data_IF_133675225144
#
_entry.id   IF_133675225144
#
_cell.length_a   1.000
_cell.length_b   1.000
_cell.length_c   1.000
_cell.angle_alpha   90.00
_cell.angle_beta   90.00
_cell.angle_gamma   90.00
#
_symmetry.space_group_name_H-M   'P 1'
#
loop_
_entity.id
_entity.type
_entity.pdbx_description
1 polymer ?
#
# COMPACT_ATOMS: atom_id res chain seq x y z
N UNK A 1 33.03 -6.94 -54.24
CA UNK A 1 32.78 -5.56 -53.05
C UNK A 1 31.79 -6.41 -51.99
N UNK A 2 31.81 -6.82 -51.65
CA UNK A 2 30.87 -7.10 -49.83
C UNK A 2 31.39 -6.54 -48.50
N UNK A 3 31.27 -5.32 -48.28
CA UNK A 3 31.86 -4.64 -47.06
C UNK A 3 31.12 -5.23 -45.60
N UNK A 4 32.20 -5.95 -45.01
CA UNK A 4 31.76 -6.52 -43.75
C UNK A 4 31.42 -4.96 -42.76
N UNK A 5 30.39 -5.20 -41.85
CA UNK A 5 29.79 -4.36 -41.10
C UNK A 5 30.35 -4.93 -39.32
N UNK A 6 31.67 -4.68 -39.27
CA UNK A 6 31.99 -4.65 -37.92
C UNK A 6 30.77 -4.27 -36.65
N UNK A 7 30.12 -4.60 -36.11
CA UNK A 7 28.99 -4.32 -35.19
C UNK A 7 30.46 -3.86 -34.00
N UNK A 8 30.93 -3.03 -33.47
CA UNK A 8 31.30 -2.36 -32.40
C UNK A 8 30.64 -2.88 -30.84
N UNK A 9 30.73 -3.87 -30.66
CA UNK A 9 29.99 -4.61 -29.30
C UNK A 9 31.19 -3.92 -28.50
N UNK A 10 30.29 -2.52 -27.83
CA UNK A 10 31.18 -2.25 -26.84
C UNK A 10 30.44 -2.69 -25.78
N UNK A 11 30.96 -4.31 -25.09
CA UNK A 11 30.70 -4.94 -24.24
C UNK A 11 31.45 -4.25 -22.29
N UNK A 12 30.43 -3.28 -22.06
CA UNK A 12 31.08 -3.25 -20.43
C UNK A 12 30.17 -4.28 -20.34
N UNK A 13 31.16 -4.56 -19.33
CA UNK A 13 30.30 -6.00 -18.24
C UNK A 13 30.07 -5.27 -17.48
N UNK A 14 28.29 -5.11 -17.49
CA UNK A 14 27.80 -4.45 -16.52
C UNK A 14 27.71 -5.74 -15.21
N UNK A 15 28.21 -5.71 -14.54
CA UNK A 15 27.14 -6.45 -13.08
C UNK A 15 26.27 -6.21 -12.73
N UNK A 16 25.24 -7.09 -13.13
CA UNK A 16 23.99 -7.09 -12.35
C UNK A 16 23.75 -7.74 -11.14
N UNK A 17 22.72 -6.86 -10.86
CA UNK A 17 22.45 -7.58 -8.83
C UNK A 17 23.48 -6.84 -8.38
N UNK A 18 24.21 -5.75 -8.49
CA UNK A 18 25.14 -5.59 -7.52
C UNK A 18 24.70 -4.81 -6.39
N UNK A 19 24.69 -4.94 -4.70
CA UNK A 19 23.86 -4.41 -3.90
C UNK A 19 25.11 -3.35 -3.22
N UNK A 20 23.75 -1.83 -3.45
CA UNK A 20 24.54 -0.75 -2.82
C UNK A 20 23.87 -0.62 -1.53
N UNK A 21 24.29 0.21 -0.08
CA UNK A 21 23.19 0.52 0.44
C UNK A 21 22.24 1.81 -0.12
N UNK A 22 21.10 1.85 0.44
CA UNK A 22 20.23 3.09 -0.03
C UNK A 22 20.67 4.59 0.59
N UNK A 23 21.56 4.94 0.40
CA UNK A 23 21.98 6.65 0.97
C UNK A 23 21.65 7.27 0.03
N UNK A 24 21.79 8.75 0.12
CA UNK A 24 22.11 9.80 -1.12
C UNK A 24 23.40 9.83 -1.83
N UNK A 25 24.40 8.83 -1.54
CA UNK A 25 25.41 9.30 -1.83
C UNK A 25 25.14 7.95 -3.01
N UNK A 26 24.58 6.93 -3.17
CA UNK A 26 24.32 6.48 -4.17
C UNK A 26 23.41 7.20 -5.27
N UNK A 27 22.39 7.99 -4.98
CA UNK A 27 21.47 8.55 -5.67
C UNK A 27 21.63 8.71 -7.38
N UNK A 28 22.93 9.45 -7.59
CA UNK A 28 23.01 9.96 -8.46
C UNK A 28 23.42 8.68 -9.41
N UNK A 29 24.42 7.98 -8.83
CA UNK A 29 24.34 6.78 -9.35
C UNK A 29 23.36 6.00 -10.07
N UNK A 30 22.46 5.81 -9.33
CA UNK A 30 21.00 5.33 -9.43
C UNK A 30 20.06 6.18 -10.47
N UNK A 31 20.21 7.45 -10.81
CA UNK A 31 19.52 8.15 -11.88
C UNK A 31 20.38 8.04 -13.23
N UNK A 32 21.69 7.93 -13.32
CA UNK A 32 22.17 7.13 -14.58
C UNK A 32 22.21 6.36 -14.51
N UNK A 33 21.82 5.35 -13.70
CA UNK A 33 21.52 3.75 -14.14
C UNK A 33 19.86 3.59 -15.28
N UNK A 34 18.87 4.66 -14.47
CA UNK A 34 17.98 4.63 -14.99
C UNK A 34 17.56 5.57 -16.21
N UNK A 35 18.25 6.51 -16.30
CA UNK A 35 18.56 7.08 -17.68
C UNK A 35 19.26 6.32 -18.77
N UNK A 36 20.26 5.14 -18.33
CA UNK A 36 20.34 3.64 -19.02
C UNK A 36 19.28 3.13 -19.76
N UNK A 37 18.30 3.82 -19.23
CA UNK A 37 17.18 2.24 -19.21
C UNK A 37 17.28 1.21 -18.69
N UNK A 38 17.86 1.14 -17.49
CA UNK A 38 18.11 0.43 -16.78
C UNK A 38 16.88 -0.07 -15.87
N UNK A 39 16.59 -1.30 -15.28
CA UNK A 39 16.08 -1.58 -13.75
C UNK A 39 16.82 -1.21 -12.75
N UNK A 40 16.24 -0.84 -11.63
CA UNK A 40 17.17 -0.56 -10.20
C UNK A 40 15.87 -1.49 -9.25
N UNK A 41 16.32 -1.95 -8.36
CA UNK A 41 15.16 -2.29 -7.26
C UNK A 41 15.63 -1.35 -6.13
N UNK A 42 14.43 -0.77 -5.31
CA UNK A 42 14.74 0.50 -4.03
C UNK A 42 14.09 0.18 -3.36
N UNK A 43 13.89 0.79 -1.68
CA UNK A 43 13.19 0.70 -1.19
C UNK A 43 12.32 1.91 -1.13
N UNK A 44 11.16 1.23 -0.54
CA UNK A 44 9.86 2.84 -0.21
C UNK A 44 9.46 2.91 1.19
N UNK A 45 8.60 3.86 1.30
CA UNK A 45 7.85 3.54 2.66
C UNK A 45 6.95 2.59 3.30
N UNK A 46 6.84 1.22 2.12
CA UNK A 46 6.01 0.65 1.62
C UNK A 46 6.50 -0.80 1.94
N UNK A 47 7.84 -1.44 0.36
CA UNK A 47 7.86 -1.84 -0.22
C UNK A 47 9.07 -1.98 -0.81
N UNK A 48 9.84 -2.80 -0.63
CA UNK A 48 10.99 -2.69 -2.04
C UNK A 48 9.95 -2.60 -3.39
N UNK A 49 10.89 -2.21 -4.20
CA UNK A 49 10.08 -1.91 -5.62
C UNK A 49 11.02 -1.99 -6.77
N UNK A 50 10.66 -2.51 -7.59
CA UNK A 50 11.45 -2.89 -9.08
C UNK A 50 11.35 -1.42 -9.80
N UNK A 51 11.94 -0.40 -10.00
CA UNK A 51 11.87 1.00 -10.73
C UNK A 51 12.45 1.25 -11.68
N UNK A 52 12.18 1.85 -12.98
CA UNK A 52 12.40 1.92 -14.06
C UNK A 52 11.73 3.53 -14.67
N UNK A 53 12.44 3.69 -15.45
CA UNK A 53 11.97 5.09 -16.86
C UNK A 53 10.29 4.43 -17.35
N UNK A 54 9.71 5.19 -16.90
CA UNK A 54 8.11 5.31 -17.09
C UNK A 54 8.02 6.21 -18.44
N UNK A 55 8.81 6.89 -19.28
CA UNK A 55 9.09 7.26 -20.88
C UNK A 55 9.67 6.49 -21.42
N UNK A 56 10.44 5.24 -21.00
CA UNK A 56 11.48 4.02 -21.84
C UNK A 56 10.75 3.26 -22.06
N UNK A 57 10.44 2.74 -23.56
CA UNK A 57 9.48 1.32 -23.57
C UNK A 57 10.09 0.37 -23.56
N UNK A 58 11.95 0.32 -23.69
CA UNK A 58 12.82 -1.19 -23.34
C UNK A 58 12.48 -1.26 -21.72
N UNK A 59 12.63 -0.10 -21.09
CA UNK A 59 12.89 -0.30 -19.62
C UNK A 59 11.15 -0.63 -19.16
N UNK A 60 10.20 -0.02 -19.52
CA UNK A 60 8.99 -0.22 -19.03
C UNK A 60 8.68 -2.08 -19.38
N UNK A 61 9.17 -2.35 -20.57
CA UNK A 61 8.97 -3.79 -21.19
C UNK A 61 9.57 -4.85 -20.56
N UNK A 62 11.31 -4.40 -19.63
CA UNK A 62 11.79 -5.42 -19.05
C UNK A 62 11.03 -5.42 -17.43
N UNK A 63 10.81 -4.34 -16.76
CA UNK A 63 9.86 -4.48 -15.90
C UNK A 63 8.97 -5.48 -15.99
N UNK A 64 7.70 -5.98 -17.23
CA UNK A 64 7.04 -6.33 -17.63
C UNK A 64 7.45 -8.04 -17.61
N UNK A 65 8.69 -8.58 -18.35
CA UNK A 65 9.21 -9.53 -17.82
C UNK A 65 10.10 -10.35 -16.78
N UNK A 66 10.46 -9.35 -16.15
CA UNK A 66 10.49 -9.59 -14.80
C UNK A 66 9.63 -9.85 -13.91
N UNK A 67 8.51 -9.84 -14.03
CA UNK A 67 7.50 -9.67 -13.02
C UNK A 67 6.12 -11.29 -13.64
N UNK A 68 7.23 -11.57 -14.99
CA UNK A 68 6.08 -12.86 -15.57
C UNK A 68 5.62 -12.31 -15.74
N UNK A 69 4.92 -10.84 -15.99
CA UNK A 69 3.48 -10.47 -15.97
C UNK A 69 2.89 -10.68 -18.05
N UNK A 70 1.22 -11.29 -18.06
CA UNK A 70 0.62 -10.89 -19.09
C UNK A 70 0.31 -9.44 -19.07
N UNK A 71 0.90 -8.46 -19.92
CA UNK A 71 0.59 -7.20 -20.00
C UNK A 71 -0.70 -6.31 -18.85
N UNK A 72 -1.53 -7.15 -18.60
CA UNK A 72 -2.69 -6.60 -18.18
C UNK A 72 -2.60 -6.41 -16.94
N UNK A 73 -1.81 -6.34 -16.02
CA UNK A 73 -1.63 -5.83 -14.64
C UNK A 73 -0.96 -4.16 -14.06
N UNK A 74 -1.69 -3.32 -13.73
CA UNK A 74 -1.41 -1.91 -14.39
C UNK A 74 -0.07 -1.81 -12.96
N UNK A 75 1.01 -0.91 -13.79
CA UNK A 75 1.65 -0.21 -12.76
C UNK A 75 1.52 1.10 -12.04
N UNK A 76 1.89 1.24 -11.56
CA UNK A 76 1.50 3.29 -10.82
C UNK A 76 3.39 3.70 -11.49
N UNK A 77 3.13 5.23 -11.18
CA UNK A 77 4.24 6.01 -10.97
C UNK A 77 4.74 6.27 -10.02
N UNK A 78 5.76 6.50 -9.94
CA UNK A 78 6.51 7.47 -8.68
C UNK A 78 6.94 8.97 -9.18
N UNK A 79 7.07 10.00 -8.66
CA UNK A 79 7.18 11.40 -8.57
C UNK A 79 8.29 11.56 -7.94
N UNK A 80 8.84 12.81 -7.45
CA UNK A 80 10.10 13.30 -6.46
C UNK A 80 9.10 13.65 -5.63
N UNK A 81 7.70 14.84 -6.67
CA UNK A 81 7.25 15.72 -5.27
C UNK A 81 5.59 15.67 -6.19
N UNK A 82 4.76 16.11 -5.17
CA UNK A 82 3.53 16.36 -5.56
C UNK A 82 2.97 17.02 -6.64
N UNK A 83 4.10 18.47 -7.12
CA UNK A 83 3.86 19.54 -7.85
C UNK A 83 4.36 18.55 -9.25
N UNK A 84 4.72 18.04 -9.12
CA UNK A 84 5.25 17.25 -11.10
C UNK A 84 4.34 16.59 -10.94
N UNK A 85 3.25 15.64 -10.47
CA UNK A 85 2.10 14.75 -10.65
C UNK A 85 1.35 15.46 -11.87
N UNK A 86 0.90 16.63 -12.47
CA UNK A 86 0.29 17.17 -12.95
C UNK A 86 0.98 17.51 -14.56
N UNK A 87 2.24 16.83 -14.47
CA UNK A 87 2.90 16.72 -15.89
C UNK A 87 2.65 15.12 -16.63
N UNK A 88 2.16 14.76 -15.76
CA UNK A 88 1.95 13.06 -16.44
C UNK A 88 0.30 12.60 -15.59
N UNK A 89 -0.44 13.59 -15.02
CA UNK A 89 -2.02 13.14 -14.95
C UNK A 89 -2.72 14.12 -14.60
N UNK A 90 -4.01 14.26 -14.94
CA UNK A 90 -5.20 15.22 -14.67
C UNK A 90 -5.26 15.39 -13.56
N UNK A 91 -5.66 17.00 -13.11
CA UNK A 91 -5.37 17.17 -11.28
C UNK A 91 -6.77 18.42 -11.27
N UNK A 92 -6.46 18.70 -12.94
CA UNK A 92 -7.72 20.29 -12.50
C UNK A 92 -8.99 19.93 -11.71
N UNK A 93 -9.42 18.60 -12.15
CA UNK A 93 -10.75 18.52 -11.19
C UNK A 93 -10.73 18.25 -9.74
N UNK A 94 -9.67 18.22 -9.02
CA UNK A 94 -8.99 17.79 -8.00
C UNK A 94 -9.20 19.28 -6.60
N UNK A 95 -9.45 19.13 -5.55
CA UNK A 95 -9.92 20.24 -4.58
C UNK A 95 -8.22 20.60 -4.57
N UNK A 96 -8.20 21.66 -4.21
CA UNK A 96 -6.57 22.76 -4.15
C UNK A 96 -6.58 21.63 -2.13
N UNK A 97 -4.82 21.45 -2.56
CA UNK A 97 -4.49 20.91 -1.58
C UNK A 97 -4.66 19.48 -0.83
N UNK A 98 -5.75 18.21 -1.82
CA UNK A 98 -6.31 17.29 -1.82
C UNK A 98 -4.80 16.71 -1.65
N UNK A 99 -3.91 16.33 -2.74
CA UNK A 99 -2.81 15.09 -3.26
C UNK A 99 -1.94 15.65 -1.63
N UNK A 100 -1.61 16.95 -1.77
CA UNK A 100 -0.51 17.24 -0.95
C UNK A 100 -0.94 16.90 0.73
N UNK A 101 -2.43 16.55 0.89
CA UNK A 101 -2.98 15.95 2.65
C UNK A 101 -2.93 14.04 2.10
N UNK A 102 -2.14 13.75 0.75
CA UNK A 102 -2.38 12.31 0.39
C UNK A 102 -1.24 11.56 0.30
N UNK A 103 -0.15 12.27 -0.13
CA UNK A 103 0.94 12.51 -0.47
C UNK A 103 2.19 13.55 0.08
N UNK A 104 3.62 12.96 0.04
CA UNK A 104 4.24 11.99 0.33
C UNK A 104 3.26 10.99 1.51
N UNK A 105 3.54 9.55 0.49
CA UNK A 105 3.09 8.72 1.54
C UNK A 105 2.96 7.02 1.18
N UNK A 106 2.17 6.38 2.21
CA UNK A 106 1.66 5.28 1.73
C UNK A 106 0.31 5.02 1.05
N UNK A 107 0.06 6.33 0.38
CA UNK A 107 -0.87 6.31 -1.13
C UNK A 107 -0.49 5.88 -2.23
N UNK A 108 -1.43 5.65 -2.95
CA UNK A 108 -1.49 6.01 -4.85
C UNK A 108 -2.69 5.81 -5.45
N UNK A 109 -2.88 7.26 -5.73
CA UNK A 109 -3.84 7.99 -6.70
C UNK A 109 -3.90 7.60 -8.03
N UNK A 110 -5.15 7.13 -8.30
CA UNK A 110 -5.46 6.89 -9.75
C UNK A 110 -6.19 7.98 -10.11
N UNK A 111 -5.59 8.33 -11.08
CA UNK A 111 -5.63 9.91 -12.26
C UNK A 111 -5.91 9.30 -13.42
N UNK A 112 -7.15 9.88 -14.35
CA UNK A 112 -6.88 10.01 -16.17
C UNK A 112 -5.35 10.47 -16.28
N UNK A 113 -4.63 10.12 -17.18
CA UNK A 113 -3.68 10.25 -18.15
C UNK A 113 -3.85 11.43 -18.64
N UNK A 114 -2.82 12.46 -18.84
CA UNK A 114 -2.75 13.83 -19.46
C UNK A 114 -2.76 13.29 -21.05
N UNK A 115 -3.29 14.06 -21.61
CA UNK A 115 -3.16 13.89 -23.15
C UNK A 115 -1.93 13.78 -23.34
N UNK A 116 -1.21 15.19 -23.09
CA UNK A 116 0.62 15.59 -23.53
C UNK A 116 1.29 14.50 -22.70
N UNK A 117 0.74 13.50 -22.16
CA UNK A 117 2.21 13.11 -20.87
C UNK A 117 2.98 12.55 -21.66
N UNK A 118 4.28 12.46 -21.27
CA UNK A 118 5.47 12.04 -21.68
C UNK A 118 5.53 10.47 -21.47
N UNK A 119 4.24 9.98 -20.64
CA UNK A 119 4.53 8.36 -20.93
C UNK A 119 4.17 7.37 -21.46
N UNK A 120 5.14 6.86 -21.71
CA UNK A 120 4.96 5.58 -22.66
C UNK A 120 3.93 4.76 -22.90
N UNK A 121 3.67 4.44 -24.25
CA UNK A 121 2.18 4.23 -24.36
C UNK A 121 1.81 2.83 -23.92
N UNK A 122 2.97 1.59 -23.69
CA UNK A 122 3.08 0.65 -23.35
C UNK A 122 2.91 0.60 -21.61
N UNK A 123 3.13 1.48 -20.97
CA UNK A 123 2.80 1.53 -19.75
C UNK A 123 1.23 1.10 -19.18
N UNK A 124 0.87 0.60 -19.09
CA UNK A 124 -0.76 0.21 -18.62
C UNK A 124 -1.39 0.03 -19.63
N UNK A 125 -1.06 -0.99 -20.73
CA UNK A 125 -2.00 -1.14 -21.61
C UNK A 125 -3.61 -1.01 -21.87
N UNK A 126 -4.51 -0.42 -22.64
CA UNK A 126 -5.68 -0.20 -21.89
C UNK A 126 -6.42 0.19 -20.97
N UNK A 127 -5.94 1.27 -20.67
CA UNK A 127 -6.36 1.85 -19.35
C UNK A 127 -5.63 3.50 -19.63
N UNK A 128 -6.79 4.26 -19.81
CA UNK A 128 -6.79 5.62 -19.68
C UNK A 128 -6.39 6.47 -18.59
N UNK A 129 -6.53 5.61 -17.50
CA UNK A 129 -5.99 6.09 -15.77
C UNK A 129 -4.23 5.19 -15.80
N UNK A 130 -3.76 6.29 -14.66
CA UNK A 130 -2.46 6.05 -14.55
C UNK A 130 -2.92 6.16 -12.61
N UNK A 131 -1.97 4.98 -12.11
CA UNK A 131 -1.64 5.33 -10.56
C UNK A 131 -0.39 6.20 -10.41
N UNK A 132 -0.64 7.41 -9.56
CA UNK A 132 0.82 8.03 -9.14
C UNK A 132 0.77 7.76 -8.03
N UNK A 133 2.26 8.24 -7.27
CA UNK A 133 2.51 7.96 -5.83
C UNK A 133 3.80 8.89 -5.81
N UNK A 134 3.67 9.42 -4.40
CA UNK A 134 4.99 10.28 -4.31
C UNK A 134 5.26 9.50 -2.47
N UNK A 135 6.41 8.34 -2.66
CA UNK A 135 6.39 7.44 -1.46
C UNK A 135 7.46 8.57 -0.57
N UNK A 136 6.82 8.08 0.77
CA UNK A 136 7.31 9.19 1.95
C UNK A 136 8.92 8.56 2.35
N UNK A 137 9.90 8.16 1.15
CA UNK A 137 11.05 7.35 1.34
C UNK A 137 12.36 8.44 0.64
N UNK A 138 13.43 8.93 0.90
CA UNK A 138 13.84 10.46 0.88
C UNK A 138 15.20 10.37 -0.71
N UNK A 139 15.34 7.86 -0.31
CA UNK A 139 15.91 7.90 -1.46
C UNK A 139 15.58 7.95 -2.79
N UNK A 140 14.46 7.71 -2.93
CA UNK A 140 13.58 6.86 -4.33
C UNK A 140 12.94 8.68 -4.78
N UNK A 141 12.68 9.44 -3.87
CA UNK A 141 12.40 11.04 -4.48
C UNK A 141 13.50 11.23 -4.59
N UNK A 142 15.03 11.33 -4.57
CA UNK A 142 16.14 12.60 -4.62
C UNK A 142 16.26 11.40 -6.35
N UNK A 143 16.38 10.38 -6.56
CA UNK A 143 15.91 9.62 -7.95
C UNK A 143 15.32 9.99 -8.60
N UNK A 144 13.78 10.11 -8.40
CA UNK A 144 12.74 10.23 -9.04
C UNK A 144 13.28 11.93 -9.74
N UNK A 145 13.38 13.16 -8.82
CA UNK A 145 13.90 14.21 -8.73
C UNK A 145 15.03 14.38 -10.26
N UNK A 146 16.11 14.07 -9.64
CA UNK A 146 17.08 13.40 -10.65
C UNK A 146 17.27 13.16 -12.08
N UNK A 147 15.99 11.96 -11.80
CA UNK A 147 15.76 11.56 -13.49
C UNK A 147 15.52 12.61 -14.30
N UNK A 148 14.26 13.51 -13.80
CA UNK A 148 13.27 14.53 -13.99
C UNK A 148 12.25 14.04 -14.92
N UNK A 149 11.73 12.96 -15.04
CA UNK A 149 10.77 11.85 -15.21
C UNK A 149 10.53 10.85 -14.33
N UNK A 150 8.92 10.50 -14.76
CA UNK A 150 8.30 9.76 -13.53
C UNK A 150 8.71 8.16 -13.75
N UNK A 151 8.79 7.41 -12.71
CA UNK A 151 9.32 6.03 -12.40
C UNK A 151 8.46 4.76 -12.64
N UNK A 152 8.42 4.32 -13.48
CA UNK A 152 7.95 3.03 -13.13
C UNK A 152 7.50 2.56 -11.44
N UNK A 153 6.78 1.81 -11.05
CA UNK A 153 7.47 1.12 -9.67
C UNK A 153 6.06 0.19 -9.52
N UNK A 154 6.90 -1.29 -9.16
CA UNK A 154 6.10 -2.05 -8.81
C UNK A 154 6.71 -2.81 -7.72
N UNK A 155 5.97 -3.66 -6.91
CA UNK A 155 6.70 -4.68 -5.67
C UNK A 155 8.02 -5.33 -6.36
N UNK A 156 8.87 -5.75 -5.70
CA UNK A 156 9.92 -6.43 -6.18
C UNK A 156 10.02 -7.47 -5.81
N UNK A 157 8.63 -8.30 -6.42
CA UNK A 157 8.19 -9.59 -6.33
C UNK A 157 7.98 -10.17 -7.19
N UNK A 158 7.80 -11.93 -7.74
CA UNK A 158 6.94 -12.16 -8.80
C UNK A 158 5.78 -12.10 -8.59
N UNK A 159 4.34 -11.77 -9.91
CA UNK A 159 3.21 -11.82 -9.63
C UNK A 159 2.96 -13.05 -8.96
N UNK A 160 1.48 -12.84 -8.35
CA UNK A 160 1.62 -13.68 -6.90
C UNK A 160 1.93 -14.42 -5.68
N UNK A 161 3.50 -13.79 -5.67
CA UNK A 161 4.18 -13.99 -4.55
C UNK A 161 4.03 -13.06 -3.30
N UNK A 162 4.90 -13.01 -2.33
CA UNK A 162 4.60 -12.26 -0.94
C UNK A 162 5.65 -10.79 -1.08
N UNK A 163 4.72 -9.92 -1.14
CA UNK A 163 5.58 -8.58 -1.17
C UNK A 163 6.88 -8.88 -0.35
N UNK A 164 7.89 -7.80 -0.82
CA UNK A 164 9.41 -7.41 -0.21
C UNK A 164 9.67 -6.72 0.73
N UNK A 165 10.19 -7.25 1.83
CA UNK A 165 10.05 -6.17 3.01
C UNK A 165 11.96 -5.87 3.23
N UNK A 166 12.01 -7.10 2.39
CA UNK A 166 13.91 -6.89 2.57
C UNK A 166 14.70 -7.51 1.21
N UNK A 167 15.75 -6.81 1.15
CA UNK A 167 16.42 -7.44 0.16
C UNK A 167 16.21 -8.72 0.02
N UNK A 168 16.55 -9.40 0.39
CA UNK A 168 16.59 -11.28 0.75
C UNK A 168 15.07 -11.84 0.07
N UNK A 169 14.27 -11.30 0.22
CA UNK A 169 12.72 -11.96 -0.36
C UNK A 169 12.34 -11.62 -2.08
N UNK A 170 14.01 -10.82 -2.50
CA UNK A 170 13.50 -11.01 -3.52
C UNK A 170 15.29 -11.11 -4.66
N UNK A 171 15.65 -12.30 -3.30
CA UNK A 171 17.36 -12.16 -3.92
C UNK A 171 17.29 -12.75 -5.19
N UNK A 172 16.54 -13.78 -5.73
CA UNK A 172 16.80 -14.40 -6.90
C UNK A 172 15.97 -13.71 -7.79
N UNK A 173 15.58 -12.49 -7.93
CA UNK A 173 15.61 -11.13 -8.96
C UNK A 173 16.34 -10.63 -8.93
N UNK A 174 17.45 -10.27 -8.80
CA UNK A 174 18.80 -9.68 -7.89
C UNK A 174 19.44 -9.34 -10.03
N UNK A 175 19.48 -10.88 -10.54
CA UNK A 175 19.59 -11.03 -12.01
C UNK A 175 19.09 -9.82 -13.08
N UNK A 176 18.00 -9.93 -12.82
CA UNK A 176 17.88 -9.05 -13.61
C UNK A 176 17.35 -7.25 -13.64
N UNK A 177 18.22 -6.82 -12.03
CA UNK A 177 18.56 -5.45 -12.50
C UNK A 177 19.47 -5.04 -12.18
N UNK A 178 19.96 -3.79 -12.39
CA UNK A 178 21.19 -3.40 -12.72
C UNK A 178 22.03 -3.04 -11.62
N UNK A 179 21.27 -2.70 -10.57
CA UNK A 179 21.76 -2.87 -8.62
C UNK A 179 20.56 -2.15 -8.18
N UNK A 180 21.16 -3.20 -7.09
CA UNK A 180 19.98 -3.32 -5.83
C UNK A 180 20.02 -2.68 -4.86
N UNK A 181 19.39 -1.65 -4.20
CA UNK A 181 19.61 -0.67 -3.22
C UNK A 181 19.22 -1.20 -1.92
N UNK A 182 19.89 -1.46 -1.02
CA UNK A 182 19.11 -2.06 0.63
C UNK A 182 18.96 -1.27 1.32
N UNK A 183 17.89 -1.06 2.00
CA UNK A 183 17.50 0.21 3.00
C UNK A 183 17.50 -0.61 4.26
N UNK A 184 17.78 -1.82 4.06
CA UNK A 184 17.72 -2.94 5.93
C UNK A 184 15.65 -3.69 5.19
N UNK A 185 15.37 -4.03 6.88
CA UNK A 185 13.97 -4.33 7.18
C UNK A 185 13.07 -3.60 6.84
N UNK A 186 11.94 -3.33 6.21
CA UNK A 186 11.26 -1.99 6.10
C UNK A 186 10.18 -2.13 7.32
N UNK A 187 9.85 -1.19 8.08
CA UNK A 187 8.54 -1.21 9.30
C UNK A 187 7.39 -1.31 9.01
N UNK A 188 7.14 -1.56 7.71
CA UNK A 188 6.23 -1.42 6.72
C UNK A 188 4.65 -2.34 7.30
N UNK A 189 5.55 -3.98 7.11
CA UNK A 189 4.66 -5.15 6.55
C UNK A 189 4.76 -5.31 5.44
N UNK A 190 4.04 -6.00 5.27
CA UNK A 190 4.13 -7.26 3.67
C UNK A 190 2.63 -6.24 2.46
N UNK A 191 1.79 -5.30 3.38
CA UNK A 191 0.64 -4.36 2.71
C UNK A 191 1.12 -3.38 1.94
N UNK A 192 0.90 -3.58 1.00
CA UNK A 192 1.23 -2.05 0.08
C UNK A 192 0.84 -1.36 0.08
N UNK A 193 0.83 0.10 -0.77
CA UNK A 193 -0.15 1.27 -0.41
C UNK A 193 -1.59 1.20 -0.82
N UNK A 194 -2.43 2.09 -0.10
CA UNK A 194 -3.61 2.24 -0.50
C UNK A 194 -3.63 2.69 -1.70
N UNK A 195 -4.93 1.65 -2.48
CA UNK A 195 -4.71 2.94 -3.90
C UNK A 195 -6.35 3.59 -3.71
N UNK A 196 -6.49 4.68 -4.24
CA UNK A 196 -7.24 5.50 -4.40
C UNK A 196 -7.66 6.19 -5.47
N UNK A 197 -9.12 5.43 -6.19
CA UNK A 197 -9.36 6.01 -7.27
C UNK A 197 -10.11 7.66 -7.37
N UNK A 198 -9.69 8.35 -7.64
CA UNK A 198 -9.54 9.60 -8.01
C UNK A 198 -10.04 10.36 -9.07
N UNK A 199 -10.12 9.36 -10.65
CA UNK A 199 -10.21 10.11 -12.13
C UNK A 199 -11.82 10.52 -11.92
N UNK A 200 -12.77 10.12 -11.45
CA UNK A 200 -13.85 10.78 -11.80
C UNK A 200 -13.90 11.89 -10.90
N UNK A 201 -14.58 13.12 -11.33
CA UNK A 201 -14.90 14.36 -10.36
C UNK A 201 -15.80 14.10 -9.00
N UNK A 202 -15.44 14.46 -8.57
CA UNK A 202 -16.26 14.68 -7.12
C UNK A 202 -16.82 13.12 -6.52
N UNK A 203 -16.00 11.92 -6.95
CA UNK A 203 -16.21 10.80 -6.48
C UNK A 203 -14.60 10.46 -6.26
N UNK A 204 -14.92 9.54 -5.02
CA UNK A 204 -13.62 8.43 -4.80
C UNK A 204 -14.20 7.09 -4.71
N UNK A 205 -13.10 6.14 -5.23
CA UNK A 205 -13.37 5.01 -5.12
C UNK A 205 -12.02 3.88 -3.96
N UNK A 206 -11.65 3.53 -3.04
CA UNK A 206 -10.94 2.54 -2.65
C UNK A 206 -10.50 1.46 -3.46
N UNK A 207 -9.85 1.20 -4.13
CA UNK A 207 -9.75 0.00 -4.84
C UNK A 207 -8.98 -1.23 -4.17
N UNK A 208 -7.51 -0.89 -3.49
CA UNK A 208 -6.71 -1.38 -2.60
C UNK A 208 -6.90 -0.68 -1.48
N UNK A 209 -7.33 -1.15 -0.20
CA UNK A 209 -7.26 -0.40 1.25
C UNK A 209 -5.94 -0.82 1.53
N UNK A 210 -4.93 0.30 1.76
CA UNK A 210 -3.65 -0.49 3.04
C UNK A 210 -3.87 -0.06 4.26
N UNK A 211 -2.77 0.59 4.91
CA UNK A 211 -3.46 0.57 6.58
C UNK A 211 -4.37 1.70 6.59
N UNK A 212 -5.01 0.40 7.32
CA UNK A 212 -6.18 1.40 8.72
C UNK A 212 -6.17 2.99 9.12
N UNK A 213 -6.47 3.96 8.93
CA UNK A 213 -5.95 5.43 9.31
C UNK A 213 -6.59 5.40 10.55
N UNK A 214 -5.67 4.88 11.40
CA UNK A 214 -5.50 4.86 12.74
C UNK A 214 -4.81 6.32 13.27
N UNK A 215 -4.96 7.26 14.25
CA UNK A 215 -4.20 8.02 14.72
C UNK A 215 -3.33 8.07 14.57
N UNK A 216 -1.83 7.11 14.76
CA UNK A 216 -0.35 7.02 14.47
C UNK A 216 -0.36 7.34 13.06
N UNK A 217 -0.98 6.59 12.31
CA UNK A 217 -1.18 6.89 11.35
C UNK A 217 -1.16 7.95 10.44
N UNK A 218 -2.16 8.57 10.48
CA UNK A 218 -2.76 9.75 10.38
C UNK A 218 -2.17 10.75 10.74
N UNK A 219 -0.67 10.62 12.04
CA UNK A 219 -0.05 11.81 12.61
C UNK A 219 1.60 11.97 12.20
N UNK A 220 1.61 10.68 11.63
CA UNK A 220 2.73 10.37 10.36
C UNK A 220 2.49 11.36 9.13
N UNK A 221 1.72 10.95 9.00
CA UNK A 221 0.81 11.46 7.56
C UNK A 221 0.90 13.18 7.21
N UNK A 222 1.05 13.71 8.64
CA UNK A 222 0.59 14.98 9.30
C UNK A 222 -0.81 15.91 8.75
N UNK A 223 -1.71 14.69 8.74
CA UNK A 223 -2.76 15.21 8.22
C UNK A 223 -3.93 15.62 9.40
N UNK A 224 -3.23 15.29 11.04
CA UNK A 224 -3.76 15.20 12.41
C UNK A 224 -3.36 17.25 12.43
N UNK A 225 -3.90 18.25 12.84
CA UNK A 225 -3.54 19.38 13.19
C UNK A 225 -2.60 19.16 14.23
N UNK A 226 -1.18 20.17 14.27
CA UNK A 226 -0.27 19.61 14.77
C UNK A 226 -0.23 19.69 16.27
N UNK A 227 -1.37 20.21 16.59
CA UNK A 227 -1.74 19.85 18.11
C UNK A 227 -3.16 18.66 18.43
N UNK A 228 -3.13 18.04 17.75
CA UNK A 228 -3.94 16.69 18.01
C UNK A 228 -3.57 15.82 18.46
N UNK A 229 -4.43 15.23 19.43
CA UNK A 229 -3.69 13.66 19.98
C UNK A 229 -3.61 12.51 19.27
N UNK A 230 -2.76 11.92 19.35
CA UNK A 230 -1.99 10.52 18.58
C UNK A 230 -3.29 9.76 19.51
N UNK A 231 -3.55 9.50 20.84
CA UNK A 231 -4.14 8.38 21.52
C UNK A 231 -5.25 8.16 21.11
N UNK A 232 -6.01 6.95 21.64
CA UNK A 232 -6.81 6.49 21.19
C UNK A 232 -7.88 7.08 21.73
N UNK A 233 -9.13 7.40 21.27
CA UNK A 233 -10.66 8.45 21.66
C UNK A 233 -10.89 7.08 22.31
N UNK A 234 -10.86 5.93 22.99
CA UNK A 234 -11.85 4.88 23.45
C UNK A 234 -10.63 5.38 25.04
N UNK A 235 -9.81 5.35 25.10
CA UNK A 235 -8.42 5.32 25.93
C UNK A 235 -7.64 6.82 25.89
N UNK A 236 -8.34 7.16 26.71
CA UNK A 236 -6.92 8.70 26.54
C UNK A 236 -5.50 7.91 26.97
N UNK A 237 -4.55 8.31 26.68
CA UNK A 237 -2.89 8.28 27.15
C UNK A 237 -2.26 6.63 26.82
N UNK A 238 -3.69 6.34 25.20
CA UNK A 238 -2.47 5.33 24.69
C UNK A 238 -2.29 5.88 23.30
N UNK A 239 -1.10 5.25 22.29
CA UNK A 239 -1.48 5.92 21.16
C UNK A 239 -2.63 4.87 20.21
N UNK A 240 -3.29 5.52 19.32
CA UNK A 240 -4.47 4.36 18.21
C UNK A 240 -3.33 3.94 17.38
N UNK A 241 -3.05 2.74 17.57
CA UNK A 241 -1.97 1.95 16.50
C UNK A 241 -3.32 0.64 16.34
N UNK A 242 -3.12 0.18 15.00
CA UNK A 242 -4.15 -0.87 14.72
C UNK A 242 -4.55 -1.94 15.57
N UNK A 243 -3.43 -2.58 15.95
CA UNK A 243 -3.48 -3.51 17.32
C UNK A 243 -3.70 -3.16 18.70
N UNK A 244 -3.75 -1.63 18.96
CA UNK A 244 -4.67 -1.07 19.96
C UNK A 244 -5.76 -1.30 19.71
N UNK A 245 -6.48 -0.52 18.50
CA UNK A 245 -7.81 0.00 18.05
C UNK A 245 -8.64 -1.68 18.19
N UNK A 246 -8.25 -2.46 17.38
CA UNK A 246 -8.87 -3.91 17.57
C UNK A 246 -8.51 -5.16 18.47
N UNK A 247 -7.25 -4.31 19.30
CA UNK A 247 -7.33 -5.89 19.94
C UNK A 247 -7.17 -5.74 21.47
N UNK A 248 -6.05 -4.58 22.05
CA UNK A 248 -5.11 -4.36 23.11
C UNK A 248 -6.48 -2.74 24.19
N UNK A 249 -6.92 -2.47 22.85
CA UNK A 249 -7.88 -1.49 24.03
C UNK A 249 -8.43 -1.91 25.07
N UNK A 250 -8.55 -1.51 26.49
CA UNK A 250 -9.46 -1.84 27.28
C UNK A 250 -11.13 -2.33 26.59
N UNK A 251 -11.67 -1.42 26.20
CA UNK A 251 -12.91 -0.91 25.99
C UNK A 251 -13.06 -2.31 24.75
N UNK A 252 -11.87 -2.23 24.13
CA UNK A 252 -12.22 -3.67 22.68
C UNK A 252 -11.88 -5.06 23.24
N UNK A 253 -10.90 -4.66 24.32
CA UNK A 253 -11.31 -6.05 24.94
C UNK A 253 -12.13 -6.70 25.89
N UNK A 254 -13.17 -5.96 26.10
CA UNK A 254 -14.10 -6.47 26.66
C UNK A 254 -15.44 -6.39 26.11
N UNK A 255 -15.25 -6.16 24.75
CA UNK A 255 -16.17 -6.50 23.42
C UNK A 255 -15.93 -7.49 22.98
N UNK A 256 -14.11 -7.88 22.83
CA UNK A 256 -14.31 -9.35 22.61
C UNK A 256 -14.17 -10.44 23.24
N UNK A 257 -14.29 -10.44 24.67
CA UNK A 257 -14.16 -11.15 26.03
C UNK A 257 -16.24 -11.43 25.69
N UNK A 258 -16.99 -10.24 25.70
CA UNK A 258 -18.28 -10.30 25.40
C UNK A 258 -18.75 -10.79 25.04
N UNK A 259 -18.31 -11.28 23.33
CA UNK A 259 -18.64 -11.89 21.87
C UNK A 259 -17.94 -12.91 22.14
N UNK A 260 -16.69 -13.67 23.07
CA UNK A 260 -16.54 -14.93 22.83
C UNK A 260 -17.01 -15.98 24.44
N UNK A 261 -17.51 -14.62 25.29
CA UNK A 261 -18.71 -15.43 26.53
C UNK A 261 -19.93 -15.62 25.80
N UNK A 262 -20.59 -14.87 24.44
CA UNK A 262 -21.78 -15.29 24.05
C UNK A 262 -21.39 -16.87 22.78
N UNK A 263 -20.56 -16.72 22.35
CA UNK A 263 -19.88 -18.04 22.10
C UNK A 263 -19.64 -19.14 22.77
N UNK A 264 -20.00 -19.24 23.77
CA UNK A 264 -19.32 -20.46 24.88
C UNK A 264 -17.53 -20.32 25.28
N UNK A 265 -17.31 -19.30 24.66
CA UNK A 265 -15.32 -19.03 25.00
C UNK A 265 -15.14 -17.97 26.04
N UNK A 266 -13.60 -18.57 26.46
CA UNK A 266 -12.83 -17.44 27.15
C UNK A 266 -11.89 -16.66 26.20
N UNK A 267 -11.59 -15.41 26.59
CA UNK A 267 -11.11 -14.29 25.77
C UNK A 267 -9.27 -14.43 26.30
N UNK A 268 -8.72 -14.61 25.18
CA UNK A 268 -7.14 -14.51 25.61
C UNK A 268 -7.22 -13.37 24.63
N UNK A 269 -6.26 -11.78 24.46
CA UNK A 269 -5.75 -11.57 23.71
C UNK A 269 -4.59 -11.61 23.03
N UNK A 270 -4.86 -12.09 21.62
CA UNK A 270 -3.52 -12.66 20.75
C UNK A 270 -2.63 -11.38 20.87
N UNK A 271 -1.48 -11.48 20.17
CA UNK A 271 -0.55 -10.24 19.86
C UNK A 271 -0.45 -9.49 19.11
N UNK A 272 -1.38 -9.63 17.92
CA UNK A 272 -1.76 -9.04 16.90
C UNK A 272 -2.93 -9.30 15.97
N UNK A 273 -3.76 -8.34 15.00
CA UNK A 273 -4.87 -8.90 14.37
C UNK A 273 -5.22 -10.18 13.02
N UNK A 274 -3.73 -10.38 12.55
CA UNK A 274 -3.44 -11.60 11.89
C UNK A 274 -3.55 -12.79 12.43
N UNK A 275 -2.70 -12.83 13.95
CA UNK A 275 -3.30 -14.16 14.71
C UNK A 275 -4.42 -14.12 14.75
N UNK A 276 -4.97 -13.21 15.59
CA UNK A 276 -6.79 -12.99 15.79
C UNK A 276 -7.64 -13.71 14.94
N UNK A 277 -7.12 -13.35 13.41
CA UNK A 277 -8.37 -13.80 12.55
C UNK A 277 -8.03 -15.25 12.14
N UNK A 278 -6.55 -15.61 11.90
CA UNK A 278 -6.58 -17.08 11.82
C UNK A 278 -7.45 -17.84 13.21
N UNK A 279 -6.94 -17.76 14.22
CA UNK A 279 -8.01 -18.37 15.28
C UNK A 279 -9.28 -18.72 15.22
N UNK A 280 -9.73 -17.21 15.02
CA UNK A 280 -11.33 -17.73 14.16
C UNK A 280 -11.54 -18.39 13.37
N UNK A 281 -10.66 -18.98 11.97
CA UNK A 281 -10.77 -19.50 10.79
C UNK A 281 -10.57 -20.96 11.49
N UNK A 282 -9.64 -21.12 12.67
CA UNK A 282 -9.71 -22.54 12.53
C UNK A 282 -10.43 -23.11 13.98
N UNK A 283 -11.02 -22.21 14.59
CA UNK A 283 -12.40 -22.79 15.61
C UNK A 283 -13.35 -23.43 14.89
N UNK A 284 -13.36 -24.11 14.24
CA UNK A 284 -14.39 -24.85 13.56
C UNK A 284 -13.89 -25.98 12.15
N UNK A 285 -13.85 -27.43 11.93
CA UNK A 285 -13.60 -27.99 11.08
C UNK A 285 -14.80 -27.99 10.21
N UNK A 286 -15.63 -27.47 10.37
CA UNK A 286 -16.97 -27.48 9.37
C UNK A 286 -17.29 -26.20 9.11
N UNK A 287 -17.39 -26.56 7.41
CA UNK A 287 -17.83 -24.91 6.51
C UNK A 287 -18.44 -23.97 7.06
N UNK A 288 -19.44 -24.74 7.37
CA UNK A 288 -20.76 -23.49 7.38
C UNK A 288 -20.69 -22.79 8.55
N UNK A 289 -20.09 -23.40 9.84
CA UNK A 289 -19.86 -22.95 11.42
C UNK A 289 -18.58 -22.05 11.29
N UNK A 290 -17.78 -22.59 10.19
CA UNK A 290 -16.63 -21.23 10.26
C UNK A 290 -17.24 -20.11 9.30
N UNK A 291 -17.58 -20.09 8.76
CA UNK A 291 -18.32 -18.94 7.49
C UNK A 291 -19.30 -18.13 8.78
N UNK A 292 -20.17 -19.01 9.72
CA UNK A 292 -20.20 -18.17 10.82
C UNK A 292 -19.38 -17.16 11.81
N UNK A 293 -18.47 -17.55 12.09
CA UNK A 293 -17.53 -17.33 13.05
C UNK A 293 -16.86 -16.09 12.13
N UNK A 294 -16.46 -15.97 11.10
CA UNK A 294 -16.21 -14.97 9.94
C UNK A 294 -16.84 -14.11 9.70
N UNK A 295 -18.05 -14.25 9.78
CA UNK A 295 -19.62 -12.57 10.02
C UNK A 295 -19.22 -12.43 11.67
N UNK A 296 -19.00 -13.04 12.45
CA UNK A 296 -19.16 -12.48 13.90
C UNK A 296 -17.72 -11.91 13.69
N UNK A 297 -17.02 -12.39 13.46
CA UNK A 297 -15.53 -11.45 13.63
C UNK A 297 -15.65 -10.08 12.85
N UNK A 298 -15.51 -10.22 11.43
CA UNK A 298 -16.23 -8.90 10.40
C UNK A 298 -17.31 -8.22 10.76
N UNK A 299 -18.22 -8.60 11.75
CA UNK A 299 -19.05 -7.74 12.52
C UNK A 299 -18.64 -6.55 13.23
N UNK A 300 -17.77 -7.51 14.43
CA UNK A 300 -17.23 -6.99 15.15
C UNK A 300 -15.67 -5.65 15.08
N UNK A 301 -15.09 -6.16 13.93
CA UNK A 301 -14.37 -5.20 13.59
C UNK A 301 -14.40 -4.14 12.70
N UNK A 302 -15.97 -3.98 12.34
CA UNK A 302 -16.32 -2.96 11.69
C UNK A 302 -17.45 -2.25 13.01
N UNK A 303 -17.95 -2.85 13.84
CA UNK A 303 -18.68 -2.07 14.69
C UNK A 303 -17.70 -1.48 15.55
N UNK A 304 -16.25 -2.38 15.83
CA UNK A 304 -15.63 -1.17 16.76
C UNK A 304 -14.95 -0.06 15.79
N UNK A 305 -14.49 -0.05 14.38
CA UNK A 305 -14.32 0.75 13.83
C UNK A 305 -15.44 1.87 13.86
N UNK A 306 -16.96 1.59 13.40
CA UNK A 306 -17.89 2.67 13.32
C UNK A 306 -17.62 3.22 15.01
N UNK A 307 -18.20 2.28 16.56
CA UNK A 307 -18.22 3.25 17.28
C UNK A 307 -16.91 4.14 17.54
N UNK A 308 -15.21 3.71 17.34
CA UNK A 308 -14.56 4.78 17.63
C UNK A 308 -14.75 5.89 16.46
N UNK A 309 -15.36 6.21 14.92
CA UNK A 309 -15.63 7.56 14.40
C UNK A 309 -16.99 7.71 14.80
N UNK A 310 -17.60 7.55 15.45
CA UNK A 310 -18.84 8.02 16.01
C UNK A 310 -18.34 9.24 17.64
N UNK A 311 -17.73 8.05 18.13
CA UNK A 311 -16.91 8.92 19.37
C UNK A 311 -15.80 10.31 18.79
N UNK A 312 -15.73 10.26 17.79
CA UNK A 312 -14.53 11.68 16.98
C UNK A 312 -15.40 12.84 16.59
N UNK A 313 -16.78 12.09 15.68
CA UNK A 313 -17.68 13.09 14.73
C UNK A 313 -18.65 13.71 15.22
N UNK A 314 -19.38 12.55 15.98
CA UNK A 314 -20.66 12.41 16.57
C UNK A 314 -20.65 13.05 18.26
N UNK A 315 -19.28 12.97 18.81
CA UNK A 315 -19.07 13.10 19.91
C UNK A 315 -20.09 12.22 20.87
N UNK A 316 -20.11 10.77 21.03
CA UNK A 316 -20.93 10.02 21.24
C UNK A 316 -20.49 9.64 22.05
N UNK A 317 -21.25 8.65 23.03
CA UNK A 317 -20.74 7.78 24.12
C UNK A 317 -21.53 6.21 23.67
N UNK A 318 -20.83 5.30 24.15
CA UNK A 318 -21.19 3.97 24.01
C UNK A 318 -20.74 2.90 24.82
N UNK A 319 -21.98 1.99 25.63
CA UNK A 319 -21.69 1.42 26.37
C UNK A 319 -21.48 -0.08 25.48
N UNK A 320 -20.29 -0.96 26.53
CA UNK A 320 -19.61 -2.22 25.84
C UNK A 320 -20.92 -3.17 25.92
N UNK A 321 -21.57 -3.61 26.57
CA UNK A 321 -22.65 -4.04 26.17
C UNK A 321 -23.83 -3.74 24.89
N UNK A 322 -24.17 -2.38 24.77
CA UNK A 322 -24.27 -2.10 23.41
C UNK A 322 -23.69 -2.25 22.33
N UNK A 323 -22.29 -1.94 21.99
CA UNK A 323 -21.38 -3.07 21.27
C UNK A 323 -21.41 -3.85 20.52
N UNK A 324 -21.90 -5.08 21.66
CA UNK A 324 -21.63 -6.68 21.51
C UNK A 324 -23.09 -6.88 21.26
N UNK A 325 -24.12 -6.19 21.62
CA UNK A 325 -25.43 -6.36 21.08
C UNK A 325 -25.43 -5.84 19.74
N UNK A 326 -24.88 -4.97 19.53
CA UNK A 326 -24.80 -4.24 17.82
C UNK A 326 -24.14 -5.72 16.88
N UNK A 327 -23.11 -5.96 17.18
CA UNK A 327 -22.13 -7.41 16.74
C UNK A 327 -22.94 -8.46 16.44
N UNK A 328 -24.04 -8.71 17.47
CA UNK A 328 -24.69 -9.94 17.66
C UNK A 328 -25.63 -9.55 16.39
N UNK A 329 -26.68 -8.18 16.45
CA UNK A 329 -27.16 -7.93 15.39
C UNK A 329 -26.73 -8.18 14.16
N UNK A 330 -25.80 -7.43 13.69
CA UNK A 330 -25.11 -7.31 12.56
C UNK A 330 -24.63 -9.09 12.02
N UNK A 331 -24.26 -9.86 12.63
CA UNK A 331 -23.82 -11.04 12.49
C UNK A 331 -24.77 -11.84 11.98
N UNK A 332 -26.25 -11.70 13.03
CA UNK A 332 -27.39 -12.51 12.65
C UNK A 332 -28.18 -12.12 11.09
N UNK A 333 -28.38 -10.86 11.06
CA UNK A 333 -28.74 -10.29 9.61
C UNK A 333 -28.10 -10.49 8.36
N UNK A 334 -26.94 -11.38 8.65
CA UNK A 334 -25.85 -11.50 7.24
C UNK A 334 -25.68 -10.30 6.70
N UNK A 335 -24.44 -10.04 5.93
CA UNK A 335 -23.51 -9.14 5.88
C UNK A 335 -24.15 -8.91 4.52
N UNK A 336 -25.13 -8.00 4.79
CA UNK A 336 -25.53 -7.30 3.17
C UNK A 336 -25.14 -5.80 2.86
N UNK A 337 -24.47 -5.09 3.91
CA UNK A 337 -23.97 -3.84 4.03
C UNK A 337 -22.18 -3.71 3.43
N UNK A 338 -21.73 -5.23 3.31
CA UNK A 338 -20.34 -4.65 3.21
C UNK A 338 -19.92 -4.98 1.81
N UNK A 339 -20.52 -4.99 0.71
CA UNK A 339 -19.71 -4.38 -0.35
C UNK A 339 -18.63 -3.32 -0.46
N UNK A 340 -19.26 -2.24 0.48
CA UNK A 340 -17.57 -1.58 0.80
C UNK A 340 -16.71 -2.17 1.37
N UNK A 341 -16.83 -2.79 2.50
CA UNK A 341 -15.69 -3.34 3.14
C UNK A 341 -15.19 -4.81 2.92
N UNK A 342 -15.32 -5.39 1.93
CA UNK A 342 -14.76 -6.52 0.96
C UNK A 342 -13.47 -6.36 0.57
N UNK A 343 -13.53 -4.97 0.26
CA UNK A 343 -12.13 -4.40 -0.29
C UNK A 343 -11.32 -4.36 1.03
N UNK A 344 -11.58 -4.30 2.45
CA UNK A 344 -10.74 -4.42 3.16
C UNK A 344 -10.21 -5.90 3.81
N UNK A 345 -11.28 -6.77 3.27
CA UNK A 345 -11.16 -7.92 3.21
C UNK A 345 -10.11 -9.24 2.81
N UNK A 346 -9.73 -8.21 1.47
CA UNK A 346 -8.47 -9.01 0.69
C UNK A 346 -7.30 -8.03 1.10
N UNK A 347 -6.84 -7.50 1.66
CA UNK A 347 -5.56 -6.97 2.36
C UNK A 347 -5.06 -7.72 3.34
N UNK A 348 -5.50 -8.80 3.67
CA UNK A 348 -4.65 -9.96 5.15
C UNK A 348 -4.80 -11.06 4.45
N UNK A 349 -4.30 -11.78 2.60
CA UNK A 349 -4.53 -13.09 2.22
C UNK A 349 -3.20 -12.67 1.70
#
# INVERSE_FOLDING_TARGET
>A
MAWSMERCDLGLDVKTGVVHPATDAYAAEAVETLKAGKVIAVPTDTLYGFACDACSLEAVNRIYEIKGRKHTSPLAICVGDVSDINRFALTDHLPHGLLDSLLPGPVTVVLSRGESSALERSLNPGFDSIGVRVPDCNFIRLIARGSGTALALTSANLSGQPSSVCIKDFEKLWEHCASVYDGGLLPSGRAGSTVVDLSTPYKYKILRPGRIPTRVNLSRRKVLPPDSSVNCVMRKGVPEASDHLFLNCVMVREVWAGILRWLGFVYHTPPDLFVHWKWWNELSGNKKIRKGYWIIWHAAIWTIWRVRNDLIFNNSSCAIKEVVEAIKVLAWRGIRPLAVASVAVFCWA
#
